data_IF_154990456004
#
_entry.id   IF_154990456004
#
_cell.length_a   1.000
_cell.length_b   1.000
_cell.length_c   1.000
_cell.angle_alpha   90.00
_cell.angle_beta   90.00
_cell.angle_gamma   90.00
#
_symmetry.space_group_name_H-M   'P 1'
#
loop_
_entity.id
_entity.type
_entity.pdbx_description
1 polymer ?
#
# COMPACT_ATOMS: atom_id res chain seq x y z
N UNK A 1 -25.65 -21.94 6.85
CA UNK A 1 -24.47 -23.15 6.69
C UNK A 1 -23.39 -22.32 6.32
N UNK A 2 -22.41 -22.16 7.60
CA UNK A 2 -21.51 -21.27 7.45
C UNK A 2 -20.25 -22.90 6.97
N UNK A 3 -19.77 -21.69 6.08
CA UNK A 3 -18.61 -22.32 5.04
C UNK A 3 -17.41 -22.57 6.28
N UNK A 4 -17.20 -23.43 6.95
CA UNK A 4 -15.70 -23.48 7.69
C UNK A 4 -14.79 -23.55 6.41
N UNK A 5 -13.97 -22.50 5.94
CA UNK A 5 -12.95 -22.59 5.55
C UNK A 5 -11.96 -23.33 6.04
N UNK A 6 -11.61 -24.49 5.07
CA UNK A 6 -10.76 -25.30 5.42
C UNK A 6 -8.98 -24.72 4.96
N UNK A 7 -8.54 -25.14 5.87
CA UNK A 7 -6.88 -24.12 5.70
C UNK A 7 -5.89 -24.56 4.39
N UNK A 8 -6.55 -25.75 4.00
CA UNK A 8 -5.73 -26.39 2.51
C UNK A 8 -6.33 -25.18 1.35
N UNK A 9 -7.84 -25.40 1.50
CA UNK A 9 -8.20 -24.52 0.48
C UNK A 9 -7.98 -23.27 0.24
N UNK A 10 -7.69 -22.27 1.52
CA UNK A 10 -7.15 -21.09 1.94
C UNK A 10 -5.37 -20.83 1.73
N UNK A 11 -4.96 -21.71 1.30
CA UNK A 11 -3.10 -22.01 1.01
C UNK A 11 -3.15 -22.56 -0.30
N UNK A 12 -4.20 -23.12 -0.99
CA UNK A 12 -4.18 -23.28 -2.38
C UNK A 12 -4.70 -22.22 -3.21
N UNK A 13 -5.83 -20.94 -2.68
CA UNK A 13 -5.85 -19.88 -3.21
C UNK A 13 -4.96 -19.15 -3.06
N UNK A 14 -4.06 -18.96 -2.19
CA UNK A 14 -3.02 -17.73 -1.75
C UNK A 14 -1.71 -18.46 -3.04
N UNK A 15 -1.23 -19.57 -3.15
CA UNK A 15 -0.72 -20.52 -4.29
C UNK A 15 -0.49 -19.81 -5.87
N UNK A 16 -2.03 -19.58 -6.06
CA UNK A 16 -2.77 -19.91 -7.21
C UNK A 16 -2.53 -18.26 -7.31
N UNK A 17 -2.73 -17.31 -6.44
CA UNK A 17 -3.10 -16.38 -6.69
C UNK A 17 -1.55 -15.62 -6.62
N UNK A 18 -0.70 -15.88 -5.92
CA UNK A 18 1.34 -15.59 -5.99
C UNK A 18 1.83 -16.19 -7.59
N UNK A 19 1.42 -17.02 -7.77
CA UNK A 19 1.48 -17.71 -9.65
C UNK A 19 1.05 -16.53 -10.87
N UNK A 20 -0.09 -16.45 -9.87
CA UNK A 20 -0.77 -15.37 -11.15
C UNK A 20 -0.48 -14.20 -11.42
N UNK A 21 0.17 -13.62 -9.74
CA UNK A 21 0.91 -12.32 -9.89
C UNK A 21 2.15 -11.97 -10.56
N UNK A 22 2.67 -12.82 -10.59
CA UNK A 22 3.78 -12.90 -11.92
C UNK A 22 3.14 -13.18 -13.21
N UNK A 23 2.78 -14.13 -13.18
CA UNK A 23 2.18 -14.06 -14.44
C UNK A 23 1.41 -12.96 -15.00
N UNK A 24 0.58 -12.71 -14.46
CA UNK A 24 -0.26 -11.25 -14.84
C UNK A 24 0.85 -9.94 -14.49
N UNK A 25 1.73 -9.93 -13.97
CA UNK A 25 2.78 -9.09 -14.70
C UNK A 25 3.37 -9.35 -15.83
N UNK A 26 3.67 -10.49 -16.24
CA UNK A 26 4.24 -10.54 -17.67
C UNK A 26 3.52 -10.61 -18.83
N UNK A 27 1.71 -10.81 -18.32
CA UNK A 27 0.88 -10.49 -19.66
C UNK A 27 0.79 -9.53 -19.69
N UNK A 28 0.69 -8.64 -18.50
CA UNK A 28 0.29 -7.55 -18.66
C UNK A 28 1.41 -6.30 -19.17
N UNK A 29 2.45 -6.62 -19.37
CA UNK A 29 3.76 -5.80 -19.66
C UNK A 29 3.88 -6.56 -21.29
N UNK A 30 3.63 -7.40 -21.61
CA UNK A 30 3.95 -7.57 -23.12
C UNK A 30 2.48 -7.55 -23.69
N UNK A 31 1.36 -7.25 -23.31
CA UNK A 31 0.01 -6.76 -23.84
C UNK A 31 0.63 -5.32 -23.89
N UNK A 32 0.91 -4.37 -23.08
CA UNK A 32 1.13 -3.09 -23.38
C UNK A 32 2.06 -2.60 -24.15
N UNK A 33 3.47 -3.43 -24.45
CA UNK A 33 4.31 -3.34 -25.63
C UNK A 33 4.24 -2.54 -26.49
N UNK A 34 3.47 -2.99 -27.37
CA UNK A 34 2.41 -2.52 -28.49
C UNK A 34 1.99 -1.56 -28.77
N UNK A 35 1.37 -0.42 -27.21
CA UNK A 35 0.85 0.68 -26.88
C UNK A 35 1.35 1.30 -26.47
N UNK A 36 2.76 1.52 -26.09
CA UNK A 36 3.31 2.01 -25.28
C UNK A 36 3.71 3.53 -26.33
N UNK A 37 3.70 5.01 -25.78
CA UNK A 37 4.30 6.11 -26.34
C UNK A 37 2.78 6.59 -27.54
N UNK A 38 1.71 5.24 -27.24
CA UNK A 38 0.29 5.96 -28.30
C UNK A 38 -0.41 6.65 -28.03
N UNK A 39 -1.64 6.98 -28.58
CA UNK A 39 -3.07 7.71 -28.04
C UNK A 39 -3.57 7.02 -26.86
N UNK A 40 -4.66 7.66 -26.01
CA UNK A 40 -5.27 6.76 -24.95
C UNK A 40 -6.48 6.06 -26.08
N UNK A 41 -6.77 4.98 -26.10
CA UNK A 41 -7.55 3.96 -26.76
C UNK A 41 -9.02 4.40 -26.25
N UNK A 42 -9.49 3.99 -27.16
CA UNK A 42 -11.13 4.20 -26.86
C UNK A 42 -11.58 2.61 -26.85
N UNK A 43 -12.92 2.43 -25.89
CA UNK A 43 -13.27 1.21 -25.63
C UNK A 43 -14.10 0.12 -26.28
N UNK A 44 -13.64 0.58 -28.09
CA UNK A 44 -14.18 0.02 -29.15
C UNK A 44 -13.16 -0.67 -29.63
N UNK A 45 -12.06 -0.27 -28.97
CA UNK A 45 -10.68 -0.80 -29.66
C UNK A 45 -10.15 -2.66 -29.44
N UNK A 46 -9.90 -3.54 -29.76
CA UNK A 46 -9.71 -4.82 -29.19
C UNK A 46 -8.29 -4.93 -28.93
N UNK A 47 -8.35 -5.08 -27.40
CA UNK A 47 -6.87 -5.02 -27.29
C UNK A 47 -6.31 -6.23 -26.98
N UNK A 48 -5.24 -6.64 -28.12
CA UNK A 48 -4.57 -7.96 -27.65
C UNK A 48 -3.35 -8.02 -27.69
N UNK A 49 -2.34 -9.26 -27.92
CA UNK A 49 -0.86 -9.43 -27.37
C UNK A 49 0.24 -9.27 -29.13
N UNK A 50 -0.39 -8.36 -29.67
CA UNK A 50 -0.02 -8.48 -31.07
C UNK A 50 1.34 -8.27 -31.80
N UNK A 51 2.12 -7.76 -30.19
CA UNK A 51 4.14 -7.45 -30.34
C UNK A 51 3.98 -5.95 -31.00
N UNK A 52 5.13 -5.99 -32.04
CA UNK A 52 5.31 -4.31 -32.73
C UNK A 52 5.83 -3.22 -31.55
N UNK A 53 5.14 -2.21 -31.45
CA UNK A 53 5.76 -0.88 -30.92
C UNK A 53 7.12 -0.26 -30.91
N UNK A 54 7.89 0.59 -30.53
CA UNK A 54 8.69 1.20 -30.73
C UNK A 54 10.08 0.49 -30.72
N UNK A 55 10.23 -0.59 -30.25
CA UNK A 55 11.25 -1.48 -30.21
C UNK A 55 10.81 -2.85 -31.09
N UNK A 56 9.69 -2.87 -31.87
CA UNK A 56 9.80 -4.20 -32.54
C UNK A 56 9.51 -5.51 -31.90
N UNK A 57 8.76 -5.56 -30.58
CA UNK A 57 8.52 -6.73 -30.13
C UNK A 57 7.64 -8.04 -30.97
N UNK A 58 7.99 -9.21 -30.34
CA UNK A 58 7.09 -10.64 -30.79
C UNK A 58 6.28 -10.72 -30.04
N UNK A 59 4.78 -11.26 -30.89
CA UNK A 59 3.78 -11.47 -30.14
C UNK A 59 3.92 -11.74 -28.53
N UNK A 60 3.41 -11.48 -27.49
CA UNK A 60 3.83 -11.93 -26.46
C UNK A 60 5.51 -11.96 -25.69
N UNK A 61 6.34 -11.42 -26.61
CA UNK A 61 7.55 -10.71 -25.69
C UNK A 61 6.93 -9.80 -24.81
N UNK A 62 8.18 -10.00 -23.77
CA UNK A 62 7.98 -8.94 -22.67
C UNK A 62 9.09 -7.54 -22.25
N UNK A 63 8.36 -6.65 -21.89
CA UNK A 63 9.82 -5.42 -21.77
C UNK A 63 10.84 -5.98 -20.76
N UNK A 64 11.15 -4.65 -20.35
CA UNK A 64 12.26 -4.21 -18.93
C UNK A 64 11.46 -4.83 -17.84
N UNK A 65 10.36 -4.31 -17.79
CA UNK A 65 9.37 -4.53 -16.27
C UNK A 65 9.65 -6.21 -16.12
N UNK A 66 8.75 -7.15 -16.77
CA UNK A 66 8.98 -8.28 -16.20
C UNK A 66 10.44 -9.22 -16.28
N UNK A 67 11.73 -8.72 -17.15
CA UNK A 67 12.81 -8.93 -17.25
C UNK A 67 13.30 -8.82 -16.08
N UNK A 68 13.14 -7.06 -15.59
CA UNK A 68 14.36 -6.96 -14.33
C UNK A 68 13.43 -7.33 -13.16
N UNK A 69 11.82 -8.00 -13.19
CA UNK A 69 11.58 -8.44 -12.01
C UNK A 69 12.25 -10.25 -11.78
N UNK A 70 12.41 -10.68 -13.21
CA UNK A 70 12.61 -12.00 -13.26
C UNK A 70 14.23 -11.76 -12.28
N UNK A 71 14.90 -10.85 -12.57
CA UNK A 71 16.46 -10.88 -11.68
C UNK A 71 15.96 -10.61 -10.50
N UNK A 72 15.43 -9.84 -10.21
CA UNK A 72 14.30 -10.39 -8.36
C UNK A 72 14.86 -11.47 -7.70
N UNK A 73 13.55 -12.07 -8.62
CA UNK A 73 12.59 -13.54 -8.57
C UNK A 73 13.70 -14.63 -8.46
N UNK A 74 15.07 -14.38 -8.85
CA UNK A 74 16.35 -15.09 -8.93
C UNK A 74 17.33 -15.29 -8.15
N UNK A 75 17.24 -14.37 -7.69
CA UNK A 75 17.32 -13.39 -6.51
C UNK A 75 16.88 -13.77 -5.14
N UNK A 76 15.75 -14.45 -5.31
CA UNK A 76 14.96 -14.91 -3.61
C UNK A 76 15.80 -15.71 -2.95
N UNK A 77 16.12 -15.72 -1.62
CA UNK A 77 16.82 -16.77 -1.02
C UNK A 77 15.42 -17.78 0.04
N UNK A 78 15.56 -18.43 -0.33
CA UNK A 78 14.11 -19.45 0.82
C UNK A 78 14.25 -19.09 1.87
N UNK A 79 13.45 -19.03 2.56
CA UNK A 79 13.47 -18.70 3.76
C UNK A 79 14.27 -19.06 5.03
N UNK A 80 14.27 -21.35 4.59
CA UNK A 80 15.35 -22.21 5.12
C UNK A 80 16.42 -21.98 5.54
N UNK A 81 17.30 -20.98 4.27
CA UNK A 81 18.40 -20.60 3.82
C UNK A 81 18.25 -18.87 4.19
N UNK A 82 17.35 -18.13 4.80
CA UNK A 82 17.59 -16.76 5.20
C UNK A 82 18.86 -16.89 6.70
N UNK A 83 19.58 -16.31 7.07
CA UNK A 83 20.35 -15.99 8.15
C UNK A 83 19.68 -14.85 9.04
N UNK A 84 19.10 -14.24 8.52
CA UNK A 84 18.18 -13.09 9.33
C UNK A 84 17.04 -13.53 9.27
N UNK A 85 16.61 -13.28 10.80
CA UNK A 85 14.94 -13.70 11.00
C UNK A 85 14.04 -12.05 10.52
N UNK A 86 14.51 -11.59 10.35
CA UNK A 86 14.25 -9.96 10.13
C UNK A 86 13.77 -10.01 8.10
N UNK A 87 14.76 -10.98 7.87
CA UNK A 87 14.68 -11.43 6.81
C UNK A 87 15.65 -9.88 5.49
N UNK A 88 16.62 -9.67 6.58
CA UNK A 88 17.39 -8.68 5.56
C UNK A 88 18.07 -8.96 4.14
N UNK A 89 18.40 -10.33 4.29
CA UNK A 89 19.19 -11.62 3.22
C UNK A 89 18.19 -12.20 2.53
N UNK A 90 16.99 -11.99 2.45
CA UNK A 90 15.71 -12.59 2.15
C UNK A 90 15.67 -12.32 0.46
N UNK A 91 16.72 -11.35 -0.17
CA UNK A 91 17.32 -11.12 -1.60
C UNK A 91 18.43 -10.97 -1.85
N UNK A 92 19.35 -12.04 -2.22
CA UNK A 92 20.34 -11.69 -2.54
C UNK A 92 20.64 -10.72 -3.91
N UNK A 93 20.91 -9.11 -3.47
CA UNK A 93 20.85 -7.93 -4.50
C UNK A 93 22.01 -8.26 -5.22
N UNK A 94 23.27 -9.22 -4.68
CA UNK A 94 24.37 -9.26 -6.08
C UNK A 94 23.67 -10.13 -6.99
N UNK A 95 23.39 -11.14 -6.68
CA UNK A 95 22.69 -11.90 -7.61
C UNK A 95 21.75 -11.21 -8.45
N UNK A 96 21.08 -10.39 -8.39
CA UNK A 96 19.84 -9.55 -8.62
C UNK A 96 20.87 -8.84 -9.97
N UNK A 97 21.76 -7.72 -9.16
CA UNK A 97 22.17 -6.53 -10.09
C UNK A 97 23.20 -7.90 -11.32
N UNK A 98 24.24 -9.12 -10.93
CA UNK A 98 24.73 -9.33 -12.16
C UNK A 98 23.77 -10.03 -12.98
N UNK A 99 22.40 -10.17 -12.86
CA UNK A 99 21.05 -11.00 -13.71
C UNK A 99 20.90 -9.34 -14.56
N UNK A 100 20.68 -8.32 -13.97
CA UNK A 100 20.66 -7.32 -14.72
C UNK A 100 21.74 -6.44 -15.62
N UNK A 101 22.83 -6.97 -14.83
CA UNK A 101 24.62 -6.92 -15.90
C UNK A 101 24.51 -7.60 -17.03
N UNK A 102 23.85 -8.58 -16.71
CA UNK A 102 23.70 -9.96 -18.06
C UNK A 102 22.51 -9.50 -19.02
N UNK A 103 21.74 -9.18 -18.41
CA UNK A 103 20.31 -9.09 -19.49
C UNK A 103 20.60 -7.73 -20.31
N UNK A 104 21.65 -6.87 -19.55
CA UNK A 104 21.61 -5.43 -20.00
C UNK A 104 22.36 -5.62 -21.43
N UNK A 105 23.26 -6.21 -21.64
CA UNK A 105 23.76 -6.67 -22.51
C UNK A 105 22.85 -7.19 -23.84
N UNK A 106 21.75 -7.80 -24.01
CA UNK A 106 21.24 -8.12 -24.76
C UNK A 106 19.55 -7.78 -24.62
N UNK A 107 19.55 -7.09 -23.83
CA UNK A 107 17.51 -5.81 -23.86
C UNK A 107 17.86 -5.32 -25.20
N UNK A 108 16.55 -4.69 -26.07
CA UNK A 108 15.77 -4.38 -26.62
C UNK A 108 15.07 -2.79 -26.24
N UNK A 109 15.17 -3.04 -25.10
CA UNK A 109 14.43 -1.87 -23.87
C UNK A 109 15.16 -1.75 -22.49
N UNK A 110 15.33 -0.56 -22.27
CA UNK A 110 15.70 -0.53 -20.84
C UNK A 110 15.55 1.62 -20.40
N UNK A 111 15.03 1.63 -19.34
CA UNK A 111 14.45 3.00 -19.18
C UNK A 111 16.15 3.51 -19.07
N UNK A 112 16.24 5.19 -19.71
CA UNK A 112 16.95 5.88 -19.67
C UNK A 112 18.20 6.11 -18.58
N UNK A 113 17.01 6.09 -17.10
CA UNK A 113 17.88 6.57 -15.80
C UNK A 113 18.51 4.70 -14.87
N UNK A 114 18.19 3.95 -15.37
CA UNK A 114 18.16 2.71 -15.16
C UNK A 114 19.29 2.07 -16.26
N UNK A 115 19.32 2.21 -17.32
CA UNK A 115 20.35 2.16 -18.37
C UNK A 115 21.74 2.92 -17.66
N UNK A 116 21.54 4.04 -17.31
CA UNK A 116 22.81 4.80 -17.05
C UNK A 116 23.54 4.18 -15.89
N UNK A 117 22.79 3.88 -15.29
CA UNK A 117 23.12 3.89 -13.51
C UNK A 117 23.80 1.78 -13.55
N UNK A 118 22.63 1.13 -14.37
CA UNK A 118 23.58 -0.04 -14.26
C UNK A 118 24.97 0.27 -15.54
N UNK A 119 25.25 0.75 -16.84
CA UNK A 119 26.36 1.05 -17.40
C UNK A 119 27.46 1.68 -16.69
N UNK A 120 26.74 2.43 -15.80
CA UNK A 120 27.91 3.18 -14.20
C UNK A 120 28.59 2.38 -13.94
N UNK A 121 27.58 1.08 -12.98
CA UNK A 121 28.37 -0.07 -11.91
C UNK A 121 28.94 -0.91 -13.14
N UNK A 122 28.71 -1.46 -14.18
CA UNK A 122 29.42 -1.81 -15.12
C UNK A 122 31.23 -1.47 -15.29
N UNK A 123 30.98 -0.09 -15.60
CA UNK A 123 32.33 0.39 -15.98
C UNK A 123 32.61 0.60 -14.39
N UNK A 124 32.63 0.37 -13.42
CA UNK A 124 33.03 0.85 -11.67
C UNK A 124 33.74 -0.76 -11.69
N UNK A 125 33.78 -2.11 -11.87
CA UNK A 125 33.86 -3.52 -12.20
C UNK A 125 33.35 -3.85 -10.58
N UNK A 126 32.63 -3.31 -10.00
CA UNK A 126 32.31 -3.59 -8.68
C UNK A 126 30.78 -4.28 -8.26
N UNK A 127 30.44 -4.97 -8.37
CA UNK A 127 29.13 -5.84 -8.46
C UNK A 127 28.97 -5.81 -7.06
N UNK A 128 28.31 -4.81 -6.20
CA UNK A 128 27.61 -4.64 -4.91
C UNK A 128 26.56 -3.62 -4.53
N UNK A 129 26.05 -3.81 -3.81
CA UNK A 129 24.54 -3.34 -3.32
C UNK A 129 25.18 -1.75 -3.14
N UNK A 130 26.21 -1.85 -2.53
CA UNK A 130 26.78 -0.40 -1.72
C UNK A 130 27.23 0.90 -3.14
N UNK A 131 27.82 -0.08 -4.19
CA UNK A 131 28.60 0.55 -5.14
C UNK A 131 26.93 1.34 -6.08
N UNK A 132 26.39 0.80 -6.32
CA UNK A 132 25.07 0.23 -6.76
C UNK A 132 23.85 1.76 -6.32
N UNK A 133 24.05 2.08 -5.47
CA UNK A 133 23.48 2.44 -4.76
C UNK A 133 23.83 4.20 -4.35
N UNK A 134 25.30 3.98 -4.79
CA UNK A 134 26.10 5.04 -4.49
C UNK A 134 25.93 5.67 -5.88
N UNK A 135 26.16 5.31 -6.70
CA UNK A 135 25.72 5.53 -8.36
C UNK A 135 24.54 6.04 -8.66
N UNK A 136 23.58 5.39 -8.10
CA UNK A 136 21.63 5.46 -7.89
C UNK A 136 21.56 7.04 -6.93
N UNK A 137 22.00 7.63 -6.22
CA UNK A 137 22.23 8.33 -5.43
C UNK A 137 22.62 9.58 -5.92
N UNK A 138 23.89 9.22 -6.43
CA UNK A 138 24.91 10.41 -7.47
C UNK A 138 23.60 11.08 -8.43
N UNK A 139 23.44 10.11 -9.24
CA UNK A 139 22.67 10.27 -10.38
C UNK A 139 21.27 11.38 -9.60
N UNK A 140 20.33 10.82 -9.53
CA UNK A 140 19.41 11.36 -8.52
C UNK A 140 19.78 12.90 -7.83
N UNK A 141 20.97 13.07 -7.28
CA UNK A 141 21.69 14.87 -7.24
C UNK A 141 21.86 15.34 -8.57
N UNK A 142 22.19 14.55 -9.29
CA UNK A 142 22.90 15.41 -10.85
C UNK A 142 22.10 15.57 -11.64
N UNK A 143 20.41 15.02 -10.99
CA UNK A 143 19.40 15.10 -12.30
C UNK A 143 18.42 16.09 -12.00
N UNK A 144 18.62 16.95 -10.54
CA UNK A 144 18.05 18.16 -9.85
C UNK A 144 16.80 17.36 -8.87
N UNK A 145 17.58 16.27 -8.44
CA UNK A 145 16.71 15.16 -7.50
C UNK A 145 15.04 14.72 -8.11
N UNK A 146 15.37 14.55 -9.54
CA UNK A 146 14.12 14.27 -10.06
C UNK A 146 14.67 12.57 -10.63
N UNK A 147 14.16 11.45 -10.09
CA UNK A 147 14.47 9.83 -10.61
C UNK A 147 13.49 9.41 -10.20
N UNK A 148 11.70 9.90 -9.63
CA UNK A 148 11.02 8.98 -9.91
C UNK A 148 10.21 8.55 -10.84
N UNK A 149 10.61 7.81 -11.52
CA UNK A 149 10.18 7.12 -12.87
C UNK A 149 9.62 5.74 -11.90
N UNK A 150 8.56 5.03 -12.95
CA UNK A 150 8.06 4.01 -12.45
C UNK A 150 9.18 2.91 -12.45
N UNK A 151 10.47 2.73 -12.86
CA UNK A 151 11.32 2.10 -13.48
C UNK A 151 11.95 1.37 -11.91
N UNK A 152 11.58 1.36 -10.83
CA UNK A 152 11.64 1.09 -9.56
C UNK A 152 10.22 0.08 -9.55
N UNK A 153 9.56 0.62 -9.82
CA UNK A 153 7.91 0.26 -8.93
C UNK A 153 7.66 -0.94 -9.72
N UNK A 154 7.64 -1.51 -10.95
CA UNK A 154 7.45 -1.93 -12.05
C UNK A 154 7.28 -3.49 -12.12
N UNK A 155 8.70 -3.81 -10.93
CA UNK A 155 9.91 -5.21 -10.78
C UNK A 155 9.54 -5.39 -10.04
N UNK A 156 8.74 -5.26 -8.79
CA UNK A 156 8.67 -5.69 -7.25
C UNK A 156 7.60 -6.80 -6.99
N UNK A 157 7.36 -7.54 -7.84
CA UNK A 157 5.85 -8.24 -7.68
C UNK A 157 6.55 -9.34 -6.47
N UNK A 158 8.16 -9.70 -7.08
CA UNK A 158 9.16 -10.57 -6.43
C UNK A 158 9.48 -10.47 -5.10
N UNK A 159 9.59 -8.78 -4.84
CA UNK A 159 9.98 -8.29 -3.44
C UNK A 159 8.60 -8.87 -2.42
N UNK A 160 7.90 -8.26 -3.00
CA UNK A 160 6.42 -9.13 -2.19
C UNK A 160 6.23 -10.54 -1.97
N UNK A 161 6.89 -11.05 -2.91
CA UNK A 161 6.43 -12.69 -2.57
C UNK A 161 7.78 -13.38 -1.94
N UNK A 162 8.41 -13.03 -1.54
CA UNK A 162 9.72 -13.24 -1.11
C UNK A 162 9.27 -12.69 0.28
N UNK A 163 8.34 -12.29 0.97
CA UNK A 163 7.70 -11.43 2.17
C UNK A 163 6.14 -12.26 2.34
N UNK A 164 5.85 -13.03 1.67
CA UNK A 164 4.69 -13.53 1.66
C UNK A 164 3.97 -13.61 3.04
N UNK A 165 4.65 -14.61 3.38
CA UNK A 165 4.57 -15.41 4.57
C UNK A 165 4.79 -14.23 5.88
N UNK A 166 5.73 -13.32 5.63
CA UNK A 166 6.24 -12.46 7.14
C UNK A 166 7.12 -11.59 6.78
N UNK A 167 6.05 -10.19 6.66
CA UNK A 167 6.39 -8.87 6.19
C UNK A 167 7.05 -8.14 7.03
N UNK A 168 8.02 -8.50 8.17
CA UNK A 168 9.04 -8.44 8.60
C UNK A 168 10.09 -7.73 7.55
N UNK A 169 10.11 -6.58 7.77
CA UNK A 169 11.39 -6.10 6.96
C UNK A 169 11.38 -5.99 5.44
N UNK A 170 9.60 -6.34 4.64
CA UNK A 170 9.09 -5.68 3.13
C UNK A 170 9.31 -4.21 2.81
N UNK A 171 9.61 -3.15 3.71
CA UNK A 171 9.78 -2.02 3.50
C UNK A 171 10.91 -1.57 3.56
N UNK A 172 11.70 -2.20 4.64
CA UNK A 172 13.38 -1.85 3.89
C UNK A 172 14.00 -2.67 2.87
N UNK A 173 13.60 -3.60 2.42
CA UNK A 173 13.93 -4.41 0.89
C UNK A 173 13.13 -3.39 -0.14
N UNK A 174 11.93 -3.22 0.04
CA UNK A 174 11.56 -2.61 -1.20
C UNK A 174 12.41 -1.52 -1.25
N UNK A 175 11.97 -0.81 -0.59
CA UNK A 175 13.07 0.26 -0.58
C UNK A 175 14.89 0.26 -1.21
N UNK A 176 15.80 -0.38 -0.80
CA UNK A 176 16.50 -1.10 -1.18
C UNK A 176 16.83 -1.26 -2.61
N UNK A 177 16.26 -2.35 -2.78
CA UNK A 177 15.76 -2.47 -4.11
C UNK A 177 15.33 -1.58 -5.18
N UNK A 178 14.40 -0.22 -4.89
CA UNK A 178 14.33 0.63 -5.72
C UNK A 178 15.14 1.71 -5.65
N UNK A 179 15.80 1.88 -4.38
CA UNK A 179 17.38 2.63 -4.62
C UNK A 179 18.45 2.41 -5.58
N UNK A 180 18.45 1.03 -5.57
CA UNK A 180 19.43 0.71 -7.00
C UNK A 180 19.66 1.08 -8.19
N UNK A 181 18.39 1.73 -8.79
CA UNK A 181 17.90 2.19 -9.38
C UNK A 181 17.34 4.32 -10.19
N UNK A 182 16.94 4.15 -8.70
CA UNK A 182 16.00 5.30 -8.23
C UNK A 182 15.86 5.31 -6.82
N UNK A 183 16.53 6.85 -6.90
CA UNK A 183 16.90 7.34 -5.06
C UNK A 183 15.61 8.05 -4.81
N UNK A 184 15.25 8.92 -5.59
CA UNK A 184 14.08 9.15 -5.25
C UNK A 184 12.94 8.75 -3.45
N UNK A 185 12.73 9.61 -2.64
CA UNK A 185 12.17 8.93 -1.42
C UNK A 185 10.77 8.57 -1.96
N UNK A 186 9.79 9.26 -2.68
CA UNK A 186 8.51 9.03 -3.22
C UNK A 186 8.65 7.61 -4.06
N UNK A 187 9.66 7.18 -5.31
CA UNK A 187 10.07 6.36 -5.67
C UNK A 187 10.16 4.88 -4.63
N UNK A 188 10.59 5.35 -3.33
CA UNK A 188 11.24 4.25 -2.65
C UNK A 188 10.04 4.00 -1.78
N UNK A 189 8.64 5.08 -1.28
CA UNK A 189 7.59 5.15 -0.53
C UNK A 189 6.57 3.92 -1.68
N UNK A 190 6.73 4.40 -2.56
CA UNK A 190 5.70 3.41 -3.70
C UNK A 190 5.47 2.41 -3.88
N UNK A 191 7.52 1.83 -3.86
CA UNK A 191 7.34 0.15 -3.20
C UNK A 191 7.40 -0.47 -2.67
N UNK A 192 7.39 0.45 -1.28
CA UNK A 192 6.72 -0.30 -0.25
C UNK A 192 5.16 -0.02 -0.37
N UNK A 193 4.83 0.74 -0.55
CA UNK A 193 2.66 0.82 -0.89
C UNK A 193 2.55 -0.54 -1.44
N UNK A 194 3.20 -0.59 -3.00
CA UNK A 194 2.46 -1.58 -3.68
C UNK A 194 2.80 -2.91 -3.52
N UNK A 195 4.21 -3.20 -2.79
CA UNK A 195 4.75 -4.53 -1.94
C UNK A 195 3.69 -5.12 -1.05
N UNK A 196 3.35 -4.12 -0.44
CA UNK A 196 2.13 -4.64 0.70
C UNK A 196 0.61 -4.82 0.07
N UNK A 197 0.02 -4.08 -0.85
CA UNK A 197 -0.48 -4.12 -1.51
C UNK A 197 -0.98 -5.26 -2.58
N UNK A 198 0.08 -5.90 -2.84
CA UNK A 198 0.42 -7.26 -3.65
C UNK A 198 0.21 -8.61 -2.48
N UNK A 199 0.95 -8.48 -1.43
CA UNK A 199 0.65 -9.16 -0.39
C UNK A 199 -0.45 -9.22 -0.26
N UNK A 200 -1.40 -8.38 0.52
CA UNK A 200 -2.68 -8.24 0.15
C UNK A 200 -3.40 -8.48 -0.20
N UNK A 201 -3.74 -8.36 -1.57
CA UNK A 201 -3.97 -8.98 -2.90
C UNK A 201 -4.24 -10.48 -2.56
N UNK A 202 -3.04 -11.33 -2.58
CA UNK A 202 -2.76 -12.61 -2.45
C UNK A 202 -3.76 -13.24 -1.64
N UNK A 203 -3.30 -12.29 -0.04
CA UNK A 203 -3.85 -13.51 1.12
C UNK A 203 -5.55 -13.17 1.00
N UNK A 204 -5.77 -12.07 0.82
CA UNK A 204 -7.24 -11.80 1.00
C UNK A 204 -8.40 -11.79 -0.68
N UNK A 205 -7.31 -11.45 -1.77
CA UNK A 205 -8.29 -11.77 -3.17
C UNK A 205 -8.99 -9.76 -3.65
N UNK A 206 -8.08 -9.10 -2.53
CA UNK A 206 -8.63 -7.71 -2.99
C UNK A 206 -7.19 -6.59 -2.77
N UNK A 207 -7.37 -5.86 -3.81
CA UNK A 207 -6.43 -4.66 -3.72
C UNK A 207 -6.28 -3.99 -2.96
N UNK A 208 -5.65 -3.45 -1.95
CA UNK A 208 -5.22 -2.24 -1.12
C UNK A 208 -4.44 -2.00 -0.78
N UNK A 209 -4.07 -0.49 -1.27
CA UNK A 209 -2.48 0.03 -1.52
C UNK A 209 -3.18 0.62 0.25
N UNK A 210 -3.60 0.93 1.27
CA UNK A 210 -3.53 2.19 2.12
C UNK A 210 -2.88 0.91 3.22
N UNK A 211 -3.03 -0.83 2.66
CA UNK A 211 -2.54 -1.21 4.23
C UNK A 211 -0.34 -0.87 4.51
N UNK A 212 -0.19 -0.47 3.01
CA UNK A 212 1.15 -0.18 3.20
C UNK A 212 1.85 1.13 3.99
N UNK A 213 0.24 2.13 4.25
CA UNK A 213 0.80 3.10 4.49
C UNK A 213 1.10 3.64 6.06
N UNK A 214 0.77 2.30 7.07
CA UNK A 214 1.62 2.38 8.30
C UNK A 214 3.19 2.01 8.03
N UNK A 215 3.60 1.25 7.41
CA UNK A 215 5.06 1.48 7.14
C UNK A 215 6.04 2.51 6.34
N UNK A 216 4.73 3.37 6.10
CA UNK A 216 5.97 5.10 5.67
C UNK A 216 5.84 5.71 7.35
N UNK A 217 7.76 6.19 7.24
CA UNK A 217 7.35 7.17 8.23
C UNK A 217 6.27 8.41 8.39
N UNK A 218 5.89 8.97 9.42
CA UNK A 218 4.94 9.76 9.97
C UNK A 218 4.27 10.86 9.14
N UNK A 219 5.79 11.60 8.48
CA UNK A 219 5.47 13.04 7.49
C UNK A 219 5.49 12.14 5.82
N UNK A 220 5.87 11.30 5.75
CA UNK A 220 5.39 10.52 4.25
C UNK A 220 4.00 10.19 4.30
N UNK A 221 3.44 9.59 4.95
CA UNK A 221 2.13 9.06 5.22
C UNK A 221 1.02 10.18 4.81
N UNK A 222 1.04 11.70 5.34
CA UNK A 222 0.27 12.39 5.03
C UNK A 222 0.50 12.78 3.54
N UNK A 223 2.00 12.81 2.84
CA UNK A 223 2.02 13.31 1.25
C UNK A 223 1.06 12.04 0.71
N UNK A 224 1.35 10.87 1.27
CA UNK A 224 0.92 9.25 -0.10
C UNK A 224 -1.12 9.99 0.34
N UNK A 225 -1.39 9.94 1.17
CA UNK A 225 -2.23 10.36 1.87
C UNK A 225 -3.25 11.46 0.88
N UNK A 226 -2.39 12.15 0.56
CA UNK A 226 -3.14 13.18 -0.67
C UNK A 226 -3.52 12.90 -1.78
N UNK A 227 -1.94 12.18 -2.34
CA UNK A 227 -2.02 11.96 -3.70
C UNK A 227 -3.11 10.64 -3.85
N UNK A 228 -3.27 9.76 -2.86
CA UNK A 228 -4.03 8.61 -3.09
C UNK A 228 -6.05 9.48 -2.89
N UNK A 229 -5.79 10.22 -2.42
CA UNK A 229 -7.09 11.03 -2.41
C UNK A 229 -7.23 11.75 -3.39
N UNK A 230 -6.46 12.42 -3.96
CA UNK A 230 -5.98 12.88 -5.66
C UNK A 230 -6.52 11.96 -6.81
N UNK A 231 -6.22 10.44 -6.46
CA UNK A 231 -6.40 9.56 -7.77
C UNK A 231 -7.38 9.12 -7.10
N UNK A 232 -8.38 9.26 -6.54
CA UNK A 232 -9.61 9.06 -5.85
C UNK A 232 -9.42 7.67 -5.10
N UNK A 233 -8.60 7.29 -4.36
CA UNK A 233 -8.38 6.49 -3.49
C UNK A 233 -8.73 6.79 -1.74
N UNK A 234 -9.92 7.03 -1.25
CA UNK A 234 -10.10 7.67 -0.14
C UNK A 234 -9.07 6.89 0.65
N UNK A 235 -8.28 7.55 1.67
CA UNK A 235 -7.07 7.17 3.22
C UNK A 235 -7.51 8.54 3.63
N UNK A 236 -7.20 8.14 5.09
CA UNK A 236 -7.41 8.92 5.65
C UNK A 236 -6.04 9.04 7.03
N UNK A 237 -5.33 9.60 8.09
CA UNK A 237 -4.61 9.49 9.03
C UNK A 237 -5.81 8.78 10.17
N UNK A 238 -4.32 7.61 10.65
CA UNK A 238 -4.98 7.25 12.40
C UNK A 238 -4.52 8.06 13.22
N UNK A 239 -5.78 9.44 13.39
CA UNK A 239 -5.67 10.42 14.45
C UNK A 239 -6.23 10.18 15.63
N UNK A 240 -5.03 10.74 16.95
CA UNK A 240 -5.22 10.37 17.95
C UNK A 240 -6.88 10.82 18.63
N UNK A 241 -7.42 10.87 19.56
CA UNK A 241 -8.50 11.50 19.57
C UNK A 241 -8.05 13.03 20.06
N UNK A 242 -7.60 13.62 19.89
CA UNK A 242 -7.23 15.17 19.73
C UNK A 242 -7.35 15.56 18.32
N UNK A 243 -6.31 14.87 18.24
CA UNK A 243 -6.67 14.99 16.35
C UNK A 243 -7.73 15.05 15.45
N UNK A 244 -8.35 14.19 15.86
CA UNK A 244 -9.86 13.91 15.57
C UNK A 244 -10.76 14.84 15.93
N UNK A 245 -11.05 15.25 16.85
CA UNK A 245 -11.49 16.75 17.30
C UNK A 245 -11.17 18.20 16.85
N UNK A 246 -9.79 18.11 16.34
CA UNK A 246 -9.33 19.20 15.35
C UNK A 246 -9.67 19.26 13.87
N UNK A 247 -10.04 17.60 13.23
CA UNK A 247 -9.67 17.39 11.73
C UNK A 247 -11.07 17.99 10.94
N UNK A 248 -10.73 18.75 9.80
CA UNK A 248 -11.63 19.70 8.88
C UNK A 248 -13.22 18.39 8.49
N UNK A 249 -13.37 17.69 8.60
CA UNK A 249 -14.25 17.11 8.35
C UNK A 249 -14.96 16.74 9.37
N UNK A 250 -14.83 16.79 10.39
CA UNK A 250 -15.10 16.41 12.08
C UNK A 250 -16.17 17.80 12.02
N UNK A 251 -14.99 18.85 12.27
CA UNK A 251 -15.75 20.39 12.53
C UNK A 251 -16.81 20.57 11.26
N UNK A 252 -16.45 20.86 10.01
CA UNK A 252 -17.27 20.61 9.13
C UNK A 252 -18.39 19.79 9.54
N UNK A 253 -19.17 18.88 9.91
CA UNK A 253 -20.05 18.31 10.27
C UNK A 253 -21.06 18.20 11.03
N UNK A 254 -20.24 19.40 12.32
CA UNK A 254 -20.64 19.80 13.57
C UNK A 254 -20.64 18.28 14.45
N UNK A 255 -19.49 17.75 14.21
CA UNK A 255 -19.60 16.65 14.67
C UNK A 255 -19.41 16.69 16.22
N UNK A 256 -18.78 17.60 16.79
CA UNK A 256 -17.92 17.97 18.10
C UNK A 256 -19.24 18.56 18.50
N UNK A 257 -20.06 18.42 19.94
CA UNK A 257 -20.93 18.70 20.67
C UNK A 257 -20.54 19.02 21.91
N UNK A 258 -20.11 20.23 22.87
CA UNK A 258 -19.62 20.53 23.92
C UNK A 258 -21.11 20.08 25.41
N UNK A 259 -20.75 19.73 26.43
CA UNK A 259 -21.94 19.07 27.08
C UNK A 259 -21.57 19.15 28.11
N UNK A 260 -22.46 20.08 29.08
CA UNK A 260 -21.82 19.86 30.50
C UNK A 260 -22.19 19.00 31.24
N UNK A 261 -21.61 18.07 32.33
CA UNK A 261 -22.36 16.98 33.29
C UNK A 261 -22.18 17.95 34.38
N UNK A 262 -23.23 17.48 35.20
CA UNK A 262 -23.17 17.81 36.38
C UNK A 262 -21.79 17.49 37.53
N UNK A 263 -21.28 16.25 37.20
CA UNK A 263 -20.58 15.63 37.77
C UNK A 263 -19.44 15.64 37.66
N UNK A 264 -19.06 15.94 35.94
CA UNK A 264 -17.63 16.01 35.32
C UNK A 264 -17.50 17.04 34.78
N UNK A 265 -18.19 18.28 34.71
CA UNK A 265 -17.71 19.74 34.04
C UNK A 265 -18.31 19.73 32.64
N UNK A 266 -17.19 20.35 32.13
CA UNK A 266 -17.54 20.33 29.96
C UNK A 266 -16.65 19.05 29.94
N UNK A 267 -17.89 18.26 28.99
CA UNK A 267 -17.04 17.27 27.91
C UNK A 267 -17.20 17.44 26.65
N UNK A 268 -16.47 17.22 25.84
CA UNK A 268 -16.73 17.08 24.57
C UNK A 268 -17.45 15.91 23.98
N UNK A 269 -18.24 15.62 23.37
CA UNK A 269 -18.51 14.25 22.69
C UNK A 269 -18.83 14.56 21.29
N UNK A 270 -19.16 13.28 20.62
CA UNK A 270 -19.27 12.86 19.50
C UNK A 270 -20.12 12.43 19.17
N UNK A 271 -21.27 13.43 18.16
CA UNK A 271 -22.27 13.29 17.43
C UNK A 271 -22.02 12.08 16.14
N UNK A 272 -23.42 11.66 15.67
CA UNK A 272 -24.10 11.25 14.88
C UNK A 272 -23.43 11.67 13.52
N UNK A 273 -22.82 11.15 12.26
CA UNK A 273 -21.54 11.74 11.53
C UNK A 273 -22.94 11.79 9.94
N UNK A 274 -24.38 11.55 10.31
CA UNK A 274 -25.53 12.18 9.38
C UNK A 274 -26.35 12.65 9.99
N UNK A 275 -26.45 14.20 9.06
CA UNK A 275 -27.69 14.84 9.34
C UNK A 275 -29.09 14.35 8.36
N UNK A 276 -29.96 14.37 9.78
CA UNK A 276 -31.53 14.20 8.88
C UNK A 276 -32.14 15.45 9.03
N UNK A 277 -32.91 15.28 7.74
CA UNK A 277 -33.73 16.78 8.22
C UNK A 277 -34.96 16.37 8.31
N UNK A 278 -36.19 15.17 8.33
CA UNK A 278 -36.91 15.46 9.18
C UNK A 278 -37.12 14.69 10.99
N UNK A 279 -36.17 14.44 10.92
CA UNK A 279 -35.57 13.88 12.45
C UNK A 279 -34.14 14.11 13.15
N UNK A 280 -34.01 15.47 13.04
CA UNK A 280 -32.41 16.30 13.39
C UNK A 280 -31.90 15.97 14.91
N UNK A 281 -31.13 15.06 15.01
CA UNK A 281 -29.94 14.47 15.80
C UNK A 281 -29.65 15.49 16.47
N UNK A 282 -29.91 15.56 18.18
CA UNK A 282 -29.01 16.43 19.13
C UNK A 282 -28.68 15.37 20.25
N UNK A 283 -27.60 16.09 20.76
CA UNK A 283 -27.06 15.60 22.20
C UNK A 283 -27.62 16.45 23.49
N UNK A 284 -28.71 16.02 23.92
CA UNK A 284 -29.57 16.74 24.88
C UNK A 284 -29.40 16.93 26.32
N UNK A 285 -28.41 15.87 26.59
CA UNK A 285 -27.98 15.65 27.88
C UNK A 285 -27.18 15.06 28.18
N UNK A 286 -26.08 15.37 29.40
CA UNK A 286 -24.72 14.32 29.61
C UNK A 286 -25.56 12.88 29.70
N UNK A 287 -24.04 11.80 29.76
CA UNK A 287 -24.04 10.84 30.69
C UNK A 287 -24.57 10.74 31.72
N UNK A 288 -25.18 10.07 32.48
CA UNK A 288 -25.80 9.69 33.49
C UNK A 288 -25.14 9.09 34.21
N UNK A 289 -25.34 9.08 35.70
CA UNK A 289 -24.59 8.14 36.61
C UNK A 289 -25.67 7.04 36.45
N UNK A 290 -25.03 5.62 36.78
CA UNK A 290 -26.13 4.61 36.94
C UNK A 290 -27.04 4.56 38.43
N UNK A 291 -28.00 4.78 37.59
CA UNK A 291 -29.17 4.87 38.61
C UNK A 291 -29.98 6.47 37.87
N UNK A 292 -29.35 7.03 38.28
CA UNK A 292 -29.25 8.90 37.83
C UNK A 292 -30.84 9.41 37.30
N UNK A 293 -31.35 8.45 36.35
CA UNK A 293 -32.66 8.81 35.21
C UNK A 293 -33.56 7.50 35.72
N UNK A 294 -33.44 6.26 36.81
CA UNK A 294 -34.36 5.45 37.27
C UNK A 294 -35.46 5.77 37.86
N UNK A 295 -35.94 6.96 38.28
CA UNK A 295 -37.36 7.13 38.60
C UNK A 295 -37.93 7.75 37.59
N UNK A 296 -37.16 8.51 37.14
CA UNK A 296 -37.76 9.82 35.55
C UNK A 296 -38.09 8.78 34.86
N UNK A 297 -37.64 7.54 34.09
CA UNK A 297 -37.70 7.02 33.48
C UNK A 297 -39.24 5.43 33.46
N UNK A 298 -39.00 5.20 34.77
CA UNK A 298 -40.20 4.29 35.51
C UNK A 298 -41.13 5.13 35.71
N UNK A 299 -41.04 6.23 35.98
CA UNK A 299 -42.62 7.29 35.87
C UNK A 299 -43.18 7.49 34.66
N UNK A 300 -42.14 7.71 33.31
CA UNK A 300 -42.73 8.00 31.66
C UNK A 300 -43.42 6.59 31.52
N UNK A 301 -42.85 5.63 31.65
CA UNK A 301 -43.77 4.15 31.14
C UNK A 301 -45.14 4.12 32.50
N UNK A 302 -45.22 4.83 33.41
CA UNK A 302 -46.33 4.95 34.35
C UNK A 302 -46.28 4.18 35.54
N UNK A 303 -45.37 3.85 35.90
CA UNK A 303 -45.35 3.25 37.22
C UNK A 303 -45.00 4.19 38.03
N UNK A 304 -46.05 3.71 39.14
CA UNK A 304 -46.27 4.74 40.83
C UNK A 304 -45.43 5.34 41.40
N UNK A 305 -45.51 5.73 41.90
CA UNK A 305 -44.24 6.59 42.99
C UNK A 305 -44.05 5.06 44.11
N UNK A 306 -45.24 4.53 44.59
CA UNK A 306 -45.18 3.50 45.29
C UNK A 306 -44.58 1.95 45.08
N UNK A 307 -44.56 1.51 44.02
CA UNK A 307 -44.21 0.55 43.03
C UNK A 307 -42.73 0.75 42.97
N UNK A 308 -42.25 1.75 42.68
CA UNK A 308 -40.91 2.70 42.62
C UNK A 308 -39.95 2.14 43.87
N UNK A 309 -40.48 2.58 44.88
CA UNK A 309 -40.00 2.41 46.13
C UNK A 309 -39.85 0.81 46.63
N UNK A 310 -40.93 -0.02 45.84
CA UNK A 310 -40.28 -1.19 46.12
C UNK A 310 -39.67 -2.33 45.37
N UNK A 311 -39.49 -1.75 44.36
CA UNK A 311 -38.35 -1.57 43.51
C UNK A 311 -37.19 -1.56 43.56
N UNK A 312 -36.40 -0.71 44.41
CA UNK A 312 -35.62 -0.34 45.05
C UNK A 312 -34.96 -0.95 46.24
N UNK A 313 -35.94 -1.93 47.15
CA UNK A 313 -35.16 -2.11 48.43
C UNK A 313 -35.06 -3.36 47.90
#
# INVERSE_FOLDING_TARGET
MAHINHPLREARHVGVRAAGCLIGLACGDALGAHYEFGPVLGSDVLIDMIGGGPFDFEPGEFTDDTAMALGIARGIVPAHHRRDPAGADAIDIRRVLAQWLDWLEVTKDVGVQTGAILGQLRRAGRIDEKSCRAISKRHHAESGNRSGGNGALMRTAPVALAYLHDTTGLAAMARRVAQLTHWEEAAGDACVLWCFAIVNAIHTGQLNIRVGLDELPEERRAYWIERLNAGGVACGLINDLREVFEEPQVQHLGMVHEVVSAHHGKQRMVAQPVQLARTPSRITRAAPRRGEHTEEVLAEIGIGPADIARLKS
#
